data_IF_354965554024
#
_entry.id   IF_354965554024
#
_cell.length_a   1.000
_cell.length_b   1.000
_cell.length_c   1.000
_cell.angle_alpha   90.00
_cell.angle_beta   90.00
_cell.angle_gamma   90.00
#
_symmetry.space_group_name_H-M   'P 1'
#
loop_
_entity.id
_entity.type
_entity.pdbx_description
1 polymer ?
#
# COMPACT_ATOMS: atom_id res chain seq x y z
N UNK A 1 -4.39 27.64 4.16
CA UNK A 1 -4.35 26.48 4.11
C UNK A 1 -3.31 26.11 3.85
N UNK A 2 -2.13 25.71 5.03
CA UNK A 2 -0.81 25.44 5.06
C UNK A 2 -0.85 24.29 4.49
N UNK A 3 0.30 23.87 3.42
CA UNK A 3 0.60 22.65 2.93
C UNK A 3 0.82 21.83 3.93
N UNK A 4 0.90 20.79 4.68
CA UNK A 4 1.18 19.58 5.06
C UNK A 4 2.59 18.95 4.79
N UNK A 5 2.71 19.13 4.09
CA UNK A 5 3.02 18.07 3.24
C UNK A 5 4.83 17.63 2.86
N UNK A 6 5.79 19.10 2.74
CA UNK A 6 6.65 19.07 2.71
C UNK A 6 7.69 18.75 3.80
N UNK A 7 7.95 18.48 5.29
CA UNK A 7 8.53 19.00 6.71
C UNK A 7 8.96 16.56 6.79
N UNK A 8 7.64 16.10 6.38
CA UNK A 8 8.20 14.76 6.83
C UNK A 8 8.05 13.52 5.81
N UNK A 9 8.94 12.98 5.77
CA UNK A 9 9.20 11.85 4.49
C UNK A 9 9.42 10.56 5.68
N UNK A 10 8.42 9.25 5.73
CA UNK A 10 8.48 8.33 6.26
C UNK A 10 9.21 7.74 5.50
N UNK A 11 10.01 6.79 6.19
CA UNK A 11 11.51 5.89 5.42
C UNK A 11 10.58 4.59 4.95
N UNK A 12 9.36 4.16 5.46
CA UNK A 12 9.08 3.08 5.10
C UNK A 12 7.09 2.78 5.10
N UNK A 13 6.45 2.70 4.21
CA UNK A 13 4.81 2.31 4.08
C UNK A 13 5.03 1.01 3.51
N UNK A 14 4.17 -0.02 4.48
CA UNK A 14 3.18 -1.09 4.20
C UNK A 14 1.93 -1.34 3.68
N UNK A 15 1.24 -1.47 2.36
CA UNK A 15 0.05 -2.19 2.62
C UNK A 15 0.05 -3.51 2.23
N UNK A 16 -0.61 -4.43 3.60
CA UNK A 16 -0.90 -5.89 3.43
C UNK A 16 -2.01 -6.35 3.11
N UNK A 17 -2.40 -7.03 1.95
CA UNK A 17 -3.95 -7.56 1.20
C UNK A 17 -3.65 -8.80 2.03
N UNK A 18 -4.91 -9.14 2.77
CA UNK A 18 -5.26 -10.55 2.91
C UNK A 18 -6.40 -11.20 2.07
N UNK A 19 -6.77 -12.36 1.99
CA UNK A 19 -7.35 -13.25 1.59
C UNK A 19 -8.68 -12.80 2.64
N UNK A 20 -9.92 -12.72 2.67
CA UNK A 20 -11.54 -13.23 3.42
C UNK A 20 -11.03 -14.82 3.96
N UNK A 21 -11.78 -14.51 5.19
CA UNK A 21 -11.68 -16.12 5.70
C UNK A 21 -10.56 -16.00 7.04
N UNK A 22 -11.03 -17.72 7.14
CA UNK A 22 -9.93 -17.96 8.91
C UNK A 22 -8.74 -19.31 8.23
N UNK A 23 -7.57 -19.25 8.19
CA UNK A 23 -7.06 -17.95 8.32
C UNK A 23 -6.90 -17.19 7.51
N UNK A 24 -6.43 -15.99 8.13
CA UNK A 24 -6.76 -14.94 7.02
C UNK A 24 -4.98 -14.63 6.63
N UNK A 25 -4.79 -15.43 5.10
CA UNK A 25 -3.86 -15.28 3.97
C UNK A 25 -3.20 -13.90 3.63
N UNK A 26 -2.18 -13.59 3.95
CA UNK A 26 -1.09 -12.30 3.09
C UNK A 26 -1.32 -12.85 1.59
N UNK A 27 -1.76 -12.39 0.76
CA UNK A 27 -1.26 -12.61 -0.34
C UNK A 27 -0.26 -11.78 -1.58
N UNK A 28 -0.94 -10.48 -1.36
CA UNK A 28 -0.02 -9.40 -1.44
C UNK A 28 0.50 -8.15 -0.48
N UNK A 29 1.60 -8.03 -0.43
CA UNK A 29 2.26 -6.77 0.21
C UNK A 29 3.06 -5.70 -0.82
N UNK A 30 2.66 -4.45 -0.16
CA UNK A 30 3.45 -3.39 -1.05
C UNK A 30 4.41 -2.72 -0.32
N UNK A 31 5.37 -2.71 -0.60
CA UNK A 31 6.26 -1.48 0.26
C UNK A 31 6.91 -0.60 -0.45
N UNK A 32 6.78 0.41 0.25
CA UNK A 32 7.07 1.88 -0.46
C UNK A 32 8.13 2.12 0.79
N UNK A 33 9.49 2.81 0.28
CA UNK A 33 10.19 4.03 0.70
C UNK A 33 10.53 4.96 0.21
N UNK A 34 11.02 6.10 0.93
CA UNK A 34 11.14 7.92 0.82
C UNK A 34 9.59 8.18 0.73
N UNK A 35 9.00 7.83 1.37
CA UNK A 35 7.33 8.13 1.17
C UNK A 35 6.70 9.56 1.61
N UNK A 36 6.46 10.50 1.00
CA UNK A 36 5.93 11.44 0.98
C UNK A 36 4.16 11.50 1.05
N UNK A 37 3.06 12.07 1.79
CA UNK A 37 1.85 12.42 1.78
C UNK A 37 1.83 13.37 0.64
N UNK A 38 1.90 13.28 -0.87
CA UNK A 38 1.42 14.34 -1.70
C UNK A 38 -0.11 14.91 -1.87
N UNK A 39 -1.13 14.32 -1.03
CA UNK A 39 -2.37 15.09 -1.09
C UNK A 39 -2.70 14.30 0.31
N UNK A 40 -3.54 14.86 1.36
CA UNK A 40 -4.80 14.40 1.45
C UNK A 40 -6.63 15.22 1.30
N UNK A 41 -7.46 14.37 1.22
CA UNK A 41 -8.48 14.63 1.05
C UNK A 41 -9.56 14.56 2.10
N UNK A 42 -10.66 15.12 2.71
CA UNK A 42 -11.53 14.46 3.60
C UNK A 42 -13.14 14.75 2.86
N UNK A 43 -13.62 13.20 3.00
CA UNK A 43 -15.31 13.13 2.39
C UNK A 43 -16.09 12.72 3.32
N UNK A 44 -17.18 13.77 3.43
CA UNK A 44 -17.86 13.52 4.62
C UNK A 44 -19.26 14.26 4.42
N UNK A 45 -20.13 13.83 4.01
CA UNK A 45 -21.57 14.11 3.85
C UNK A 45 -22.49 13.70 5.02
N UNK A 46 -22.83 14.91 5.29
CA UNK A 46 -23.59 14.61 6.73
C UNK A 46 -25.05 14.54 6.79
N UNK A 47 -25.68 14.27 5.31
CA UNK A 47 -26.89 13.81 5.60
C UNK A 47 -27.22 12.97 4.76
N UNK A 48 -26.06 11.69 4.83
CA UNK A 48 -26.28 10.66 4.02
C UNK A 48 -26.34 9.55 5.52
N UNK A 49 -27.93 9.06 5.44
CA UNK A 49 -27.66 8.40 7.15
C UNK A 49 -27.21 6.59 7.47
N UNK A 50 -26.21 6.94 6.17
CA UNK A 50 -24.89 5.44 6.54
C UNK A 50 -23.66 6.08 5.96
N UNK A 51 -23.46 6.89 5.88
CA UNK A 51 -22.16 7.33 4.88
C UNK A 51 -21.03 7.55 6.08
N UNK A 52 -19.92 6.74 6.25
CA UNK A 52 -19.58 6.94 7.16
C UNK A 52 -18.10 7.77 6.34
N UNK A 53 -17.37 8.59 7.46
CA UNK A 53 -16.55 9.90 6.91
C UNK A 53 -15.72 8.67 6.34
N UNK A 54 -15.01 9.09 4.97
CA UNK A 54 -13.57 8.61 4.77
C UNK A 54 -12.62 9.45 4.01
N UNK A 55 -11.46 8.97 4.02
CA UNK A 55 -10.31 10.26 4.02
C UNK A 55 -9.52 9.35 2.58
N UNK A 56 -9.20 10.35 1.58
CA UNK A 56 -8.39 9.92 0.54
C UNK A 56 -6.85 10.34 0.63
N UNK A 57 -5.92 9.60 0.64
CA UNK A 57 -4.76 10.04 1.01
C UNK A 57 -3.65 9.73 -0.32
N UNK A 58 -2.61 10.40 -0.91
CA UNK A 58 -1.91 10.05 -1.98
C UNK A 58 -1.06 10.22 -1.30
N UNK A 59 0.21 9.26 -2.04
CA UNK A 59 1.57 8.92 -1.51
C UNK A 59 2.47 8.58 -2.77
N UNK A 60 3.31 9.78 -2.85
CA UNK A 60 4.50 9.69 -3.34
C UNK A 60 5.67 8.56 -2.82
N UNK A 61 6.60 8.23 -3.42
CA UNK A 61 7.65 7.30 -3.07
C UNK A 61 8.71 7.29 -3.79
N UNK A 62 9.87 7.00 -2.98
CA UNK A 62 10.73 6.81 -3.87
C UNK A 62 11.19 5.47 -4.69
N UNK A 63 11.05 4.23 -3.53
CA UNK A 63 10.74 3.13 -4.21
C UNK A 63 9.78 2.45 -3.75
N UNK A 64 9.54 1.30 -5.02
CA UNK A 64 8.70 -0.14 -3.98
C UNK A 64 8.88 -1.24 -4.38
N UNK A 65 8.08 -1.90 -3.63
CA UNK A 65 8.57 -3.33 -3.79
C UNK A 65 7.27 -4.29 -3.59
N UNK A 66 6.63 -5.31 -4.58
CA UNK A 66 5.80 -5.90 -4.33
C UNK A 66 6.45 -7.32 -4.10
N UNK A 67 5.85 -7.46 -2.85
CA UNK A 67 5.81 -9.24 -3.07
C UNK A 67 4.40 -10.11 -2.97
N UNK A 68 4.48 -11.33 -3.67
CA UNK A 68 2.78 -11.91 -3.85
C UNK A 68 3.25 -13.29 -3.41
N UNK A 69 2.45 -14.04 -2.87
CA UNK A 69 2.09 -15.12 -2.19
C UNK A 69 1.18 -15.81 -3.05
N UNK A 70 2.29 -16.84 -3.72
CA UNK A 70 1.68 -17.65 -4.91
C UNK A 70 0.68 -18.56 -3.63
N UNK A 71 -0.64 -19.08 -4.60
CA UNK A 71 -1.38 -19.95 -3.92
C UNK A 71 -1.20 -21.45 -4.57
N UNK A 72 -1.33 -22.35 -4.36
CA UNK A 72 -1.81 -23.30 -4.72
C UNK A 72 -2.72 -23.51 -5.33
N UNK A 73 -2.72 -23.80 -6.57
CA UNK A 73 -4.77 -24.17 -7.13
C UNK A 73 -5.38 -25.75 -6.65
N UNK A 74 -4.86 -26.17 -6.74
CA UNK A 74 -4.99 -27.43 -5.95
C UNK A 74 -5.30 -27.59 -5.12
N UNK A 75 -4.49 -27.17 -3.53
CA UNK A 75 -4.60 -27.50 -2.16
C UNK A 75 -4.78 -26.17 -1.62
N UNK A 76 -4.64 -25.37 -1.86
CA UNK A 76 -5.17 -24.03 -1.31
C UNK A 76 -3.96 -23.38 -0.54
N UNK A 77 -2.87 -23.95 -0.08
CA UNK A 77 -1.19 -23.69 0.47
C UNK A 77 -0.70 -23.23 -0.27
N UNK A 78 0.18 -22.30 0.21
CA UNK A 78 1.48 -21.15 -0.44
C UNK A 78 2.16 -22.41 -1.02
N UNK A 79 2.46 -21.35 -2.25
CA UNK A 79 3.40 -22.41 -3.45
C UNK A 79 4.35 -21.25 -3.48
N UNK A 80 5.31 -20.69 -2.62
CA UNK A 80 6.58 -19.79 -2.90
C UNK A 80 6.27 -18.27 -2.90
N UNK A 81 6.80 -17.53 -3.18
CA UNK A 81 6.36 -15.89 -3.42
C UNK A 81 7.17 -15.51 -4.30
N UNK A 82 7.50 -14.70 -4.97
CA UNK A 82 7.88 -13.71 -5.77
C UNK A 82 7.84 -12.27 -5.53
N UNK A 83 8.78 -11.44 -5.77
CA UNK A 83 9.27 -10.14 -5.73
C UNK A 83 9.53 -9.83 -6.33
N UNK A 84 9.57 -8.37 -6.68
CA UNK A 84 9.42 -7.70 -7.94
C UNK A 84 9.67 -6.11 -7.09
N UNK A 85 10.70 -5.45 -7.65
CA UNK A 85 10.52 -3.62 -7.28
C UNK A 85 11.64 -2.86 -7.68
N UNK A 86 11.00 -1.67 -7.92
CA UNK A 86 11.59 -0.28 -9.17
C UNK A 86 11.98 0.41 -8.08
N UNK A 87 13.42 1.24 -8.13
CA UNK A 87 13.76 2.37 -7.50
C UNK A 87 13.76 3.29 -8.64
N UNK A 88 12.36 4.23 -8.38
CA UNK A 88 12.40 5.68 -8.83
C UNK A 88 13.15 6.38 -9.14
N UNK A 89 14.21 6.72 -8.06
CA UNK A 89 15.09 7.60 -7.84
C UNK A 89 16.24 7.64 -8.51
N UNK A 90 16.54 6.86 -8.73
CA UNK A 90 18.10 5.43 -9.59
C UNK A 90 17.53 5.00 -10.79
N UNK A 91 16.06 4.98 -11.35
CA UNK A 91 15.78 4.65 -12.68
C UNK A 91 16.46 3.06 -12.67
N UNK A 92 16.23 2.30 -11.80
CA UNK A 92 16.86 0.36 -11.91
C UNK A 92 15.88 -0.02 -10.98
N UNK A 93 16.13 -1.61 -11.65
CA UNK A 93 15.82 -2.49 -10.87
C UNK A 93 16.23 -2.57 -9.28
N UNK A 94 14.92 -2.68 -8.21
CA UNK A 94 15.37 -2.77 -6.67
C UNK A 94 15.36 -4.40 -6.30
N UNK A 95 14.62 -5.08 -6.47
CA UNK A 95 13.96 -6.11 -6.06
C UNK A 95 13.57 -7.77 -6.89
#
# INVERSE_FOLDING_TARGET
MRLAVVENIFKQVSVHIFRAGDPKVKYLEIVLEEVIISSFALTGNGDQSNAFPSELIALNYGRIKLIYSKQSRKTGQGAGQIAGGWDAISNKIYA
#
